data_IF_607780313685
#
_entry.id   IF_607780313685
#
_cell.length_a   1.000
_cell.length_b   1.000
_cell.length_c   1.000
_cell.angle_alpha   90.00
_cell.angle_beta   90.00
_cell.angle_gamma   90.00
#
_symmetry.space_group_name_H-M   'P 1'
#
loop_
_entity.id
_entity.type
_entity.pdbx_description
1 polymer ?
#
# COMPACT_ATOMS: atom_id res chain seq x y z
N UNK A 1 -21.52 0.85 -13.64
CA UNK A 1 -20.11 1.00 -13.45
C UNK A 1 -19.82 -0.74 -13.30
N UNK A 2 -19.56 -1.25 -14.76
CA UNK A 2 -19.18 -2.83 -15.07
C UNK A 2 -18.20 -3.10 -14.17
N UNK A 3 -17.93 -4.43 -13.15
CA UNK A 3 -17.06 -4.50 -13.00
C UNK A 3 -15.98 -5.15 -13.60
N UNK A 4 -14.85 -4.09 -13.51
CA UNK A 4 -14.27 -4.29 -14.57
C UNK A 4 -13.14 -6.32 -14.24
N UNK A 5 -13.17 -6.81 -15.17
CA UNK A 5 -12.94 -8.66 -14.49
C UNK A 5 -11.89 -8.55 -13.71
N UNK A 6 -11.16 -7.77 -13.59
CA UNK A 6 -9.70 -8.00 -13.04
C UNK A 6 -10.21 -7.79 -11.13
N UNK A 7 -11.79 -7.12 -10.93
CA UNK A 7 -11.72 -7.29 -9.47
C UNK A 7 -12.12 -8.71 -9.32
N UNK A 8 -12.34 -9.80 -9.86
CA UNK A 8 -12.82 -10.96 -9.22
C UNK A 8 -11.44 -11.57 -9.28
N UNK A 9 -10.05 -11.08 -9.45
CA UNK A 9 -9.11 -11.77 -9.51
C UNK A 9 -8.21 -11.60 -8.02
N UNK A 10 -8.42 -10.78 -7.24
CA UNK A 10 -8.37 -10.25 -6.03
C UNK A 10 -9.06 -11.28 -4.76
N UNK A 11 -8.64 -12.10 -4.24
CA UNK A 11 -9.23 -12.87 -3.04
C UNK A 11 -8.94 -11.95 -1.89
N UNK A 12 -10.07 -12.16 -0.94
CA UNK A 12 -10.48 -11.09 0.10
C UNK A 12 -9.04 -11.32 0.95
N UNK A 13 -8.30 -12.38 0.93
CA UNK A 13 -6.80 -12.41 1.57
C UNK A 13 -5.85 -11.39 1.12
N UNK A 14 -5.92 -11.32 0.43
CA UNK A 14 -4.51 -10.27 -0.48
C UNK A 14 -5.40 -8.83 -0.46
N UNK A 15 -5.91 -8.54 0.14
CA UNK A 15 -7.10 -6.96 0.67
C UNK A 15 -6.60 -7.12 2.10
N UNK A 16 -6.36 -7.74 2.94
CA UNK A 16 -6.19 -8.45 4.31
C UNK A 16 -4.74 -7.87 4.25
N UNK A 17 -4.29 -8.34 3.58
CA UNK A 17 -2.49 -8.38 3.51
C UNK A 17 -2.14 -6.99 2.84
N UNK A 18 -3.15 -6.19 2.33
CA UNK A 18 -2.56 -5.24 1.56
C UNK A 18 -2.75 -4.07 2.88
N UNK A 19 -4.01 -4.44 3.62
CA UNK A 19 -3.79 -3.53 4.67
C UNK A 19 -3.22 -3.37 5.73
N UNK A 20 -2.85 -4.74 6.09
CA UNK A 20 -1.72 -5.00 7.41
C UNK A 20 -0.42 -4.20 6.69
N UNK A 21 -0.01 -4.61 5.45
CA UNK A 21 1.38 -3.82 4.63
C UNK A 21 1.41 -2.54 4.90
N UNK A 22 0.18 -2.21 4.52
CA UNK A 22 0.15 -0.40 3.83
C UNK A 22 -0.42 0.33 5.62
N UNK A 23 -0.86 -0.10 6.11
CA UNK A 23 -0.55 0.37 8.15
C UNK A 23 0.71 0.25 8.71
N UNK A 24 1.30 -0.54 8.18
CA UNK A 24 2.64 -0.90 8.71
C UNK A 24 3.75 0.48 7.89
N UNK A 25 3.48 0.10 6.75
CA UNK A 25 4.09 1.12 6.20
C UNK A 25 3.94 2.77 5.95
N UNK A 26 2.45 3.15 6.67
CA UNK A 26 2.20 4.61 7.44
C UNK A 26 2.99 4.53 8.62
N UNK A 27 3.32 3.43 9.16
CA UNK A 27 3.63 3.85 10.37
C UNK A 27 5.08 3.94 10.53
N UNK A 28 5.86 3.05 9.82
CA UNK A 28 7.25 3.04 9.32
C UNK A 28 7.66 4.70 8.74
N UNK A 29 6.94 5.25 7.82
CA UNK A 29 7.10 6.37 7.18
C UNK A 29 6.98 6.91 8.45
N UNK A 30 6.04 7.28 8.97
CA UNK A 30 5.33 8.53 9.95
C UNK A 30 6.66 8.74 10.72
N UNK A 31 7.29 7.43 11.22
CA UNK A 31 8.38 7.57 12.38
C UNK A 31 9.90 7.79 11.08
N UNK A 32 9.78 7.72 10.34
CA UNK A 32 11.49 7.58 9.82
C UNK A 32 11.53 9.41 9.39
N UNK A 33 10.28 9.98 8.92
CA UNK A 33 10.28 11.33 8.33
C UNK A 33 10.09 12.23 9.38
N UNK A 34 10.23 11.78 10.90
CA UNK A 34 9.82 12.45 12.30
C UNK A 34 10.91 13.56 12.29
N UNK A 35 12.39 13.30 11.78
CA UNK A 35 14.18 14.28 11.39
C UNK A 35 13.69 14.76 10.47
N UNK A 36 12.97 15.01 9.51
CA UNK A 36 12.60 15.68 7.93
C UNK A 36 11.73 17.22 8.24
N UNK A 37 11.24 17.06 9.43
CA UNK A 37 10.16 17.91 9.44
C UNK A 37 10.68 19.50 10.07
N UNK A 38 10.12 20.21 10.20
CA UNK A 38 10.68 21.54 10.07
C UNK A 38 10.24 22.05 11.44
N UNK A 39 9.76 21.52 12.11
CA UNK A 39 9.19 21.87 14.14
C UNK A 39 10.11 21.24 14.78
N UNK A 40 10.68 22.33 15.65
CA UNK A 40 11.18 21.65 16.65
C UNK A 40 10.61 20.87 18.25
N UNK A 41 9.11 21.74 17.70
CA UNK A 41 7.99 20.59 18.68
C UNK A 41 7.98 19.32 18.32
N UNK A 42 7.83 18.43 18.85
CA UNK A 42 7.67 17.05 18.98
C UNK A 42 6.54 16.35 18.30
N UNK A 43 5.29 17.24 18.84
CA UNK A 43 3.88 17.16 18.16
C UNK A 43 3.53 17.80 17.11
N UNK A 44 4.09 18.71 16.51
CA UNK A 44 3.91 19.54 15.46
C UNK A 44 4.89 18.63 14.51
N UNK A 45 6.13 18.13 14.55
CA UNK A 45 7.13 17.23 13.75
C UNK A 45 6.39 15.96 13.43
N UNK A 46 5.25 15.38 14.74
CA UNK A 46 4.74 14.05 14.49
C UNK A 46 3.68 14.12 13.10
N UNK A 47 3.20 15.06 13.79
CA UNK A 47 1.76 15.95 12.81
C UNK A 47 1.99 15.73 11.51
N UNK A 48 3.45 16.76 11.13
CA UNK A 48 3.60 16.93 9.44
C UNK A 48 3.77 15.80 9.44
N UNK A 49 5.13 14.44 9.81
CA UNK A 49 5.62 13.82 9.42
C UNK A 49 4.26 12.50 8.81
N UNK A 50 2.91 12.73 10.13
CA UNK A 50 2.21 12.17 9.04
C UNK A 50 1.61 12.61 7.87
N UNK A 51 1.22 13.74 7.78
CA UNK A 51 0.26 14.59 6.77
C UNK A 51 1.76 14.06 5.41
N UNK A 52 2.57 13.89 5.52
CA UNK A 52 3.54 13.45 4.83
C UNK A 52 3.60 11.78 4.12
N UNK A 53 3.30 11.24 5.29
CA UNK A 53 2.96 9.55 5.13
C UNK A 53 2.15 9.66 3.92
N UNK A 54 1.11 10.08 4.68
CA UNK A 54 -0.63 9.36 3.84
C UNK A 54 -0.25 9.52 2.15
N UNK A 55 0.40 10.56 1.81
CA UNK A 55 0.41 10.11 -0.13
C UNK A 55 1.72 8.86 -0.25
N UNK A 56 2.52 8.93 0.61
CA UNK A 56 3.48 8.00 0.07
C UNK A 56 3.01 6.30 0.31
N UNK A 57 1.78 6.55 1.52
CA UNK A 57 1.23 5.12 2.06
C UNK A 57 0.02 4.83 0.91
N UNK A 58 -0.73 5.52 0.19
CA UNK A 58 -1.78 5.66 -0.57
C UNK A 58 -0.97 5.02 -2.06
N UNK A 59 0.47 6.06 -2.60
CA UNK A 59 0.68 5.28 -3.38
C UNK A 59 1.62 3.62 -3.59
N UNK A 60 2.26 3.02 -2.37
CA UNK A 60 2.35 1.93 -1.89
C UNK A 60 1.33 1.03 -2.09
N UNK A 61 -0.17 1.53 -1.61
CA UNK A 61 -1.23 0.66 -1.86
C UNK A 61 -1.48 0.23 -3.25
N UNK A 62 -1.78 1.32 -3.70
CA UNK A 62 -1.77 0.90 -5.32
C UNK A 62 -0.81 0.02 -6.40
N UNK A 63 0.60 0.36 -5.83
CA UNK A 63 1.36 -0.40 -6.74
C UNK A 63 1.43 -1.66 -5.63
N UNK A 64 0.96 -2.12 -4.57
CA UNK A 64 0.73 -3.31 -4.19
C UNK A 64 -0.43 -4.12 -4.50
N UNK A 65 -1.39 -3.35 -5.09
CA UNK A 65 -2.50 -4.04 -6.08
C UNK A 65 -2.14 -4.22 -7.49
N UNK A 66 -1.41 -3.64 -7.77
CA UNK A 66 -1.03 -3.56 -9.60
C UNK A 66 -0.11 -4.94 -9.39
N UNK A 67 0.85 -4.97 -8.37
CA UNK A 67 1.67 -6.05 -8.13
C UNK A 67 0.83 -7.40 -8.08
N UNK A 68 0.14 -7.02 -6.81
CA UNK A 68 -0.79 -9.10 -6.70
C UNK A 68 -1.66 -9.49 -8.12
N UNK A 69 -1.96 -7.91 -8.68
CA UNK A 69 -3.28 -8.43 -10.05
C UNK A 69 -1.87 -9.09 -10.99
N UNK A 70 -0.93 -8.35 -11.50
CA UNK A 70 0.31 -9.26 -12.22
C UNK A 70 0.71 -10.67 -12.19
N UNK A 71 0.73 -10.40 -10.20
CA UNK A 71 1.29 -12.14 -10.07
C UNK A 71 0.13 -13.08 -10.17
N UNK A 72 -1.16 -12.71 -9.85
CA UNK A 72 -2.73 -13.78 -10.37
C UNK A 72 -2.51 -14.01 -11.78
N UNK A 73 -2.40 -13.08 -12.60
CA UNK A 73 -2.13 -13.38 -14.08
C UNK A 73 -1.22 -14.08 -14.18
N UNK A 74 -0.36 -14.22 -13.61
CA UNK A 74 1.05 -14.97 -14.28
C UNK A 74 1.14 -16.53 -13.63
N UNK A 75 0.47 -16.71 -12.27
CA UNK A 75 0.05 -17.94 -12.03
C UNK A 75 -0.63 -18.74 -12.61
N UNK A 76 -1.82 -17.98 -12.96
CA UNK A 76 -3.14 -18.40 -13.82
C UNK A 76 -2.62 -18.87 -15.73
N UNK A 77 -1.89 -18.04 -16.11
CA UNK A 77 -1.27 -18.48 -16.97
C UNK A 77 -0.16 -20.08 -17.31
N UNK A 78 1.09 -19.65 -16.15
CA UNK A 78 1.01 -20.93 -15.78
C UNK A 78 0.82 -21.66 -15.32
N UNK A 79 -0.12 -21.94 -14.35
CA UNK A 79 -1.16 -23.38 -14.36
C UNK A 79 -1.63 -23.82 -15.51
N UNK A 80 -2.15 -22.92 -16.93
CA UNK A 80 -2.67 -23.26 -18.24
C UNK A 80 -1.11 -24.06 -19.05
N UNK A 81 -0.49 -23.80 -18.72
CA UNK A 81 0.99 -23.88 -19.95
C UNK A 81 1.33 -25.50 -19.29
N UNK A 82 0.68 -26.21 -18.33
CA UNK A 82 1.16 -27.72 -17.31
C UNK A 82 0.14 -28.49 -18.05
#
# INVERSE_FOLDING_TARGET
MDNAPYQKLLTKGHIVLGIVLTSVVFILLSWLMRPFTFSPDPLIAQLQACFTAIPITAVFWFAYHMFMIVLVDQRKQKSKAN
#
